data_IF_766697658018
#
_entry.id   IF_766697658018
#
_cell.length_a   1.000
_cell.length_b   1.000
_cell.length_c   1.000
_cell.angle_alpha   90.00
_cell.angle_beta   90.00
_cell.angle_gamma   90.00
#
_symmetry.space_group_name_H-M   'P 1'
#
loop_
_entity.id
_entity.type
_entity.pdbx_description
1 polymer ?
#
# COMPACT_ATOMS: atom_id res chain seq x y z
N UNK A 1 36.61 18.76 -1.78
CA UNK A 1 35.46 19.00 -0.99
C UNK A 1 34.11 18.36 -2.10
N UNK A 2 34.23 16.88 -3.25
CA UNK A 2 33.49 16.73 -3.96
C UNK A 2 32.88 15.37 -3.48
N UNK A 3 33.73 14.69 -2.50
CA UNK A 3 33.20 13.13 -1.62
C UNK A 3 32.00 13.01 -0.66
N UNK A 4 32.07 14.28 0.06
CA UNK A 4 31.52 14.56 1.18
C UNK A 4 29.73 14.48 0.86
N UNK A 5 29.99 15.14 -0.01
CA UNK A 5 28.30 15.63 -1.23
C UNK A 5 27.79 14.72 -1.66
N UNK A 6 28.55 13.45 -2.16
CA UNK A 6 28.63 12.46 -3.05
C UNK A 6 27.56 11.34 -1.70
N UNK A 7 28.32 11.25 -0.79
CA UNK A 7 27.84 10.33 0.47
C UNK A 7 26.51 10.71 0.68
N UNK A 8 26.11 11.96 1.01
CA UNK A 8 25.35 12.74 1.34
C UNK A 8 24.14 13.13 0.89
N UNK A 9 24.17 13.16 -0.19
CA UNK A 9 23.22 12.47 -1.78
C UNK A 9 23.14 10.74 -1.60
N UNK A 10 24.37 10.16 -1.76
CA UNK A 10 24.11 8.15 -1.77
C UNK A 10 22.96 8.09 -0.41
N UNK A 11 22.90 8.72 1.43
CA UNK A 11 22.52 8.50 2.08
C UNK A 11 20.54 9.01 2.10
N UNK A 12 20.99 10.29 1.29
CA UNK A 12 19.67 10.62 1.40
C UNK A 12 18.44 9.51 0.48
N UNK A 13 18.90 9.32 -0.55
CA UNK A 13 18.62 8.58 -1.79
C UNK A 13 18.10 7.09 -1.24
N UNK A 14 18.91 6.40 -0.29
CA UNK A 14 18.75 5.41 0.14
C UNK A 14 17.80 5.25 1.38
N UNK A 15 17.60 6.81 2.43
CA UNK A 15 16.76 6.64 3.37
C UNK A 15 15.67 7.29 2.90
N UNK A 16 15.37 8.05 1.43
CA UNK A 16 14.31 7.84 0.66
C UNK A 16 13.61 6.73 -0.09
N UNK A 17 14.11 5.89 -0.05
CA UNK A 17 13.83 4.43 -0.91
C UNK A 17 13.66 3.60 0.49
N UNK A 18 13.97 3.06 1.06
CA UNK A 18 13.50 2.93 2.50
C UNK A 18 12.55 3.42 3.00
N UNK A 19 12.19 4.52 3.48
CA UNK A 19 10.95 4.81 3.53
C UNK A 19 10.05 4.71 2.91
N UNK A 20 10.13 4.80 1.68
CA UNK A 20 9.17 4.20 0.22
C UNK A 20 8.51 3.00 0.63
N UNK A 21 9.63 1.79 0.81
CA UNK A 21 9.57 0.50 0.80
C UNK A 21 8.66 0.41 2.58
N UNK A 22 9.08 1.08 3.26
CA UNK A 22 7.82 1.26 4.96
C UNK A 22 6.71 1.46 4.67
N UNK A 23 6.72 2.34 3.33
CA UNK A 23 5.01 2.56 3.56
C UNK A 23 4.08 1.78 2.89
N UNK A 24 5.02 1.17 1.62
CA UNK A 24 4.47 -0.15 0.90
C UNK A 24 4.01 -0.69 1.80
N UNK A 25 5.16 -1.58 2.43
CA UNK A 25 4.80 -3.06 3.37
C UNK A 25 3.63 -2.57 4.56
N UNK A 26 3.53 -1.09 4.90
CA UNK A 26 2.15 -0.93 6.23
C UNK A 26 0.87 -0.98 4.51
N UNK A 27 0.69 -0.22 3.45
CA UNK A 27 -0.58 -0.14 2.87
C UNK A 27 -0.50 -1.76 2.40
N UNK A 28 0.58 -2.63 1.87
CA UNK A 28 0.22 -3.87 1.57
C UNK A 28 -0.59 -5.19 2.81
N UNK A 29 -0.09 -4.72 4.04
CA UNK A 29 -0.23 -5.43 5.87
C UNK A 29 -2.07 -4.69 5.64
N UNK A 30 -2.40 -3.41 5.75
CA UNK A 30 -3.60 -3.26 5.43
C UNK A 30 -4.43 -3.84 4.53
N UNK A 31 -4.44 -4.06 3.30
CA UNK A 31 -5.00 -4.66 2.09
C UNK A 31 -4.79 -5.61 2.44
N UNK A 32 -4.35 -6.47 3.25
CA UNK A 32 -4.62 -7.51 3.38
C UNK A 32 -5.54 -8.05 3.96
N UNK A 33 -5.26 -7.22 5.24
CA UNK A 33 -6.38 -7.41 6.66
C UNK A 33 -8.19 -7.18 6.05
N UNK A 34 -7.87 -6.09 4.93
CA UNK A 34 -9.17 -5.47 4.72
C UNK A 34 -9.91 -6.36 3.62
N UNK A 35 -8.98 -6.91 3.03
CA UNK A 35 -9.98 -7.96 1.62
C UNK A 35 -10.05 -9.14 2.46
N UNK A 36 -9.41 -9.72 2.95
CA UNK A 36 -9.62 -10.89 4.15
C UNK A 36 -10.85 -10.50 5.07
N UNK A 37 -11.09 -9.23 5.44
CA UNK A 37 -12.48 -8.92 6.16
C UNK A 37 -13.57 -9.47 5.02
N UNK A 38 -13.64 -8.53 4.71
CA UNK A 38 -14.34 -8.29 3.24
C UNK A 38 -14.96 -9.45 2.69
N UNK A 39 -14.10 -10.65 2.46
CA UNK A 39 -14.06 -12.33 1.97
C UNK A 39 -14.52 -12.62 3.02
N UNK A 40 -14.61 -12.83 4.65
CA UNK A 40 -15.18 -13.13 4.98
C UNK A 40 -16.65 -12.98 5.70
N UNK A 41 -17.25 -11.62 5.23
CA UNK A 41 -18.86 -11.29 5.63
C UNK A 41 -18.83 -11.63 4.14
N UNK A 42 -18.85 -12.56 3.34
CA UNK A 42 -19.44 -12.76 2.40
C UNK A 42 -19.06 -12.00 1.05
N UNK A 43 -18.29 -10.68 1.58
CA UNK A 43 -18.26 -9.86 -0.17
C UNK A 43 -17.82 -10.34 -1.36
N UNK A 44 -17.71 -9.56 -2.16
CA UNK A 44 -17.11 -9.94 -3.73
C UNK A 44 -15.61 -8.77 -3.83
N UNK A 45 -14.68 -8.99 -4.11
CA UNK A 45 -14.25 -8.13 -4.75
C UNK A 45 -14.56 -7.50 -5.88
N UNK A 46 -14.83 -6.87 -6.24
CA UNK A 46 -15.96 -6.01 -7.42
C UNK A 46 -13.96 -6.08 -8.46
N UNK A 47 -14.87 -5.70 -9.82
CA UNK A 47 -13.93 -5.92 -10.59
C UNK A 47 -13.09 -4.78 -11.20
N UNK A 48 -13.48 -3.56 -10.61
CA UNK A 48 -12.50 -2.50 -10.30
C UNK A 48 -11.36 -2.56 -9.82
N UNK A 49 -11.98 -3.14 -8.37
CA UNK A 49 -10.32 -3.52 -7.03
C UNK A 49 -10.08 -4.39 -7.77
N UNK A 50 -10.55 -5.58 -8.10
CA UNK A 50 -9.20 -6.59 -8.64
C UNK A 50 -8.27 -6.19 -9.97
N UNK A 51 -8.74 -5.49 -10.80
CA UNK A 51 -8.05 -4.16 -11.94
C UNK A 51 -6.96 -3.71 -11.02
N UNK A 52 -7.49 -3.08 -9.80
CA UNK A 52 -6.48 -1.92 -8.92
C UNK A 52 -5.04 -2.91 -8.61
N UNK A 53 -5.62 -4.25 -8.11
CA UNK A 53 -4.62 -5.38 -7.11
C UNK A 53 -3.97 -5.70 -8.08
N UNK A 54 -4.16 -6.14 -9.71
CA UNK A 54 -3.33 -6.77 -10.81
C UNK A 54 -1.92 -5.63 -11.25
N UNK A 55 -2.79 -4.26 -11.24
CA UNK A 55 -1.93 -2.57 -11.54
C UNK A 55 -0.84 -2.98 -10.26
N UNK A 56 -1.23 -2.94 -9.00
CA UNK A 56 -0.23 -3.12 -8.05
C UNK A 56 0.86 -3.85 -8.11
N UNK A 57 0.16 -5.12 -8.47
CA UNK A 57 1.51 -6.39 -8.70
C UNK A 57 2.46 -6.04 -9.83
N UNK A 58 1.97 -5.46 -11.27
CA UNK A 58 2.60 -4.79 -11.84
C UNK A 58 3.55 -4.00 -11.85
N UNK A 59 2.99 -2.84 -10.86
CA UNK A 59 3.73 -1.98 -10.39
C UNK A 59 5.08 -2.58 -9.79
N UNK A 60 5.03 -3.26 -8.83
CA UNK A 60 5.89 -4.57 -7.94
C UNK A 60 6.64 -4.90 -8.85
N UNK A 61 6.29 -5.38 -9.68
CA UNK A 61 7.02 -6.11 -10.95
C UNK A 61 7.68 -5.48 -11.94
N UNK A 62 7.36 -4.53 -12.67
CA UNK A 62 8.36 -3.32 -12.41
C UNK A 62 9.24 -2.59 -11.73
N UNK A 63 8.97 -2.76 -10.66
CA UNK A 63 10.12 -1.98 -9.48
C UNK A 63 9.65 -0.53 -9.11
N UNK A 64 8.19 -0.36 -9.56
CA UNK A 64 8.00 1.07 -9.30
C UNK A 64 7.26 1.24 -7.76
N UNK A 65 8.42 1.25 -7.12
CA UNK A 65 7.50 1.44 -5.53
C UNK A 65 6.98 2.99 -5.56
N UNK A 66 7.12 3.85 -5.52
CA UNK A 66 6.34 5.23 -5.16
C UNK A 66 5.16 4.93 -6.23
N UNK A 67 4.54 4.31 -7.22
CA UNK A 67 3.21 4.32 -7.98
C UNK A 67 2.66 3.24 -7.19
N UNK A 68 3.35 2.44 -6.81
CA UNK A 68 3.15 1.27 -6.23
C UNK A 68 2.01 1.52 -4.56
N UNK A 69 3.15 2.49 -4.37
CA UNK A 69 3.05 2.75 -2.95
C UNK A 69 1.73 4.01 -2.68
N UNK A 70 1.57 4.99 -3.88
CA UNK A 70 0.30 5.74 -3.71
C UNK A 70 -0.87 5.21 -4.27
N UNK A 71 -0.54 3.88 -4.90
CA UNK A 71 -1.76 2.50 -5.45
C UNK A 71 -2.20 2.08 -3.90
N UNK A 72 -1.51 1.36 -3.25
CA UNK A 72 -1.66 0.77 -2.12
C UNK A 72 -2.60 1.71 -1.39
N UNK A 73 -2.24 2.92 -0.73
CA UNK A 73 -2.97 4.14 0.15
C UNK A 73 -3.95 4.18 -0.05
N UNK A 74 -4.48 4.66 -1.62
CA UNK A 74 -5.46 4.74 -2.67
C UNK A 74 -6.79 3.54 -2.10
N UNK A 75 -6.11 2.21 -2.62
CA UNK A 75 -7.25 1.00 -1.88
C UNK A 75 -7.42 1.07 -0.98
N UNK A 76 -6.59 1.71 -0.33
CA UNK A 76 -6.51 0.74 1.97
C UNK A 76 -7.93 1.98 2.11
N UNK A 77 -7.81 3.59 1.63
CA UNK A 77 -8.60 4.61 1.73
C UNK A 77 -10.35 3.95 1.19
N UNK A 78 -10.00 3.47 0.16
CA UNK A 78 -11.31 3.25 -0.56
C UNK A 78 -12.07 2.11 0.37
N UNK A 79 -11.18 0.55 0.25
CA UNK A 79 -11.37 -0.84 0.71
C UNK A 79 -11.78 0.06 2.64
N UNK A 80 -11.35 1.26 3.34
CA UNK A 80 -11.96 1.28 4.69
C UNK A 80 -13.70 2.01 4.67
N UNK A 81 -13.79 2.82 3.23
CA UNK A 81 -15.12 3.23 3.45
C UNK A 81 -15.84 2.39 2.44
N UNK A 82 -15.47 0.88 2.23
CA UNK A 82 -16.65 -0.23 2.12
C UNK A 82 -17.02 -1.08 3.17
N UNK A 83 -15.97 -1.36 4.05
CA UNK A 83 -16.02 -2.11 4.87
C UNK A 83 -16.20 -1.57 6.44
N UNK A 84 -18.23 -1.55 6.85
CA UNK A 84 -18.89 -0.93 7.75
C UNK A 84 -17.72 -0.92 8.95
N UNK A 85 -17.24 0.07 9.48
CA UNK A 85 -16.89 0.19 10.79
C UNK A 85 -18.26 -0.59 11.85
N UNK A 86 -18.51 -1.56 12.49
CA UNK A 86 -18.67 -2.28 12.89
C UNK A 86 -17.83 -3.06 14.42
N UNK A 87 -17.34 -1.47 15.10
CA UNK A 87 -16.39 -1.94 16.52
C UNK A 87 -16.96 -0.61 17.06
N UNK A 88 -18.31 -1.35 18.07
CA UNK A 88 -18.62 -0.24 18.59
C UNK A 88 -20.15 -0.15 19.14
N UNK A 89 -21.15 -1.22 19.30
CA UNK A 89 -22.05 -1.97 20.04
C UNK A 89 -21.94 -2.99 20.22
N UNK A 90 -21.21 -3.22 21.83
CA UNK A 90 -22.19 -4.42 22.97
C UNK A 90 -21.35 -3.56 23.94
N UNK A 91 -22.35 -3.35 24.82
CA UNK A 91 -23.57 -3.78 25.35
C UNK A 91 -23.08 -4.26 26.68
#
# INVERSE_FOLDING_TARGET
MGSLVELGRWRERRGAARLGMDRLERAVDELDRLTTALLREGGALDGPLETQLLALIGELSMGMLDEASDRAERLVGRLHGLVPRRAGREG
#
